data_IF_442280365401
#
_entry.id   IF_442280365401
#
_cell.length_a   1.000
_cell.length_b   1.000
_cell.length_c   1.000
_cell.angle_alpha   90.00
_cell.angle_beta   90.00
_cell.angle_gamma   90.00
#
_symmetry.space_group_name_H-M   'P 1'
#
loop_
_entity.id
_entity.type
_entity.pdbx_description
1 polymer ?
#
# COMPACT_ATOMS: atom_id res chain seq x y z
N UNK A 1 -3.49 -5.01 5.70
CA UNK A 1 -3.46 -4.54 4.87
C UNK A 1 -4.25 -4.29 3.66
N UNK A 2 -4.26 -2.81 3.23
CA UNK A 2 -5.35 -2.01 2.68
C UNK A 2 -5.12 -2.25 1.13
N UNK A 3 -6.04 -1.94 -0.03
CA UNK A 3 -5.69 -2.72 -0.81
C UNK A 3 -5.09 -3.97 -1.68
N UNK A 4 -5.65 -5.01 -1.00
CA UNK A 4 -5.04 -5.62 -1.05
C UNK A 4 -5.85 -7.02 -1.73
N UNK A 5 -6.95 -6.64 -2.64
CA UNK A 5 -7.78 -7.17 -3.56
C UNK A 5 -6.93 -7.36 -4.99
N UNK A 6 -6.27 -6.32 -5.60
CA UNK A 6 -5.44 -5.78 -6.93
C UNK A 6 -3.94 -5.70 -6.39
N UNK A 7 -3.41 -5.27 -8.14
CA UNK A 7 -2.16 -4.84 -7.70
C UNK A 7 -0.36 -5.18 -7.16
N UNK A 8 -0.11 -4.57 -6.33
CA UNK A 8 0.86 -4.47 -5.64
C UNK A 8 0.32 -4.88 -4.56
N UNK A 9 -0.30 -4.84 -3.80
CA UNK A 9 -1.53 -5.48 -2.26
C UNK A 9 -1.58 -7.03 -2.78
N UNK A 10 -2.11 -7.07 -3.77
CA UNK A 10 -2.42 -8.73 -4.10
C UNK A 10 -1.23 -9.79 -3.97
N UNK A 11 -0.27 -9.21 -4.64
CA UNK A 11 1.12 -9.86 -4.61
C UNK A 11 1.83 -9.97 -3.43
N UNK A 12 2.01 -9.19 -2.48
CA UNK A 12 2.14 -8.93 -1.12
C UNK A 12 1.28 -9.86 -0.15
N UNK A 13 0.14 -9.63 -0.30
CA UNK A 13 -0.60 -10.26 0.32
C UNK A 13 -0.43 -12.06 0.04
N UNK A 14 0.02 -12.67 -0.96
CA UNK A 14 -0.02 -14.29 -1.27
C UNK A 14 1.24 -14.20 -0.95
N UNK A 15 2.65 -13.61 -1.02
CA UNK A 15 3.69 -13.80 -0.61
C UNK A 15 3.40 -13.84 1.24
N UNK A 16 2.64 -12.78 1.95
CA UNK A 16 3.20 -13.14 3.47
C UNK A 16 2.36 -14.20 3.92
N UNK A 17 1.60 -15.04 2.79
CA UNK A 17 0.49 -15.62 3.04
C UNK A 17 1.38 -17.24 2.88
N UNK A 18 2.21 -17.27 1.97
CA UNK A 18 2.86 -18.39 1.38
C UNK A 18 4.91 -18.77 3.00
N UNK A 19 4.65 -17.38 2.99
CA UNK A 19 5.52 -17.24 4.68
C UNK A 19 4.96 -17.51 5.79
N UNK A 20 3.51 -17.93 5.69
CA UNK A 20 2.94 -18.35 6.89
C UNK A 20 2.46 -17.10 7.62
N UNK A 21 2.36 -15.61 7.32
CA UNK A 21 1.61 -15.02 8.23
C UNK A 21 0.35 -15.17 8.13
N UNK A 22 -0.65 -14.82 8.68
CA UNK A 22 -2.19 -14.29 8.88
C UNK A 22 -2.38 -13.27 8.16
N UNK A 23 -3.10 -12.99 6.97
CA UNK A 23 -3.31 -12.01 6.44
C UNK A 23 -4.84 -11.19 6.13
N UNK A 24 -5.12 -10.23 6.36
CA UNK A 24 -6.31 -9.93 6.43
C UNK A 24 -5.99 -8.75 5.24
N UNK A 25 -6.77 -8.31 4.45
CA UNK A 25 -6.60 -7.11 3.03
C UNK A 25 -8.06 -6.50 3.58
N UNK A 26 -8.26 -5.43 2.61
CA UNK A 26 -9.33 -4.09 2.80
C UNK A 26 -9.13 -3.78 1.74
N UNK A 27 -10.26 -3.87 0.66
CA UNK A 27 -10.67 -2.90 -0.44
C UNK A 27 -12.00 -2.47 -0.49
N UNK A 28 -12.40 -2.04 -1.58
CA UNK A 28 -13.48 -1.07 -2.06
C UNK A 28 -14.87 -2.59 -2.45
N UNK A 29 -16.06 -2.19 -2.36
CA UNK A 29 -17.19 -2.67 -2.45
C UNK A 29 -17.48 -3.72 -3.64
N UNK A 30 -16.64 -2.46 -4.14
CA UNK A 30 -17.04 -3.03 -6.15
C UNK A 30 -16.06 -3.77 -6.58
N UNK A 31 -14.68 -4.11 -5.61
CA UNK A 31 -13.80 -5.39 -6.06
C UNK A 31 -13.57 -6.46 -5.47
N UNK A 32 -14.91 -6.65 -4.96
CA UNK A 32 -15.51 -8.29 -4.18
C UNK A 32 -14.85 -9.21 -4.66
N UNK A 33 -15.04 -9.44 -6.01
CA UNK A 33 -15.01 -10.87 -6.62
C UNK A 33 -13.51 -10.85 -7.03
N UNK A 34 -12.77 -9.85 -7.58
CA UNK A 34 -11.16 -9.87 -7.17
C UNK A 34 -10.42 -10.24 -5.69
N UNK A 35 -10.65 -9.56 -4.60
CA UNK A 35 -10.56 -10.04 -3.43
C UNK A 35 -10.87 -11.40 -3.12
N UNK A 36 -11.89 -11.86 -3.23
CA UNK A 36 -12.66 -13.35 -3.17
C UNK A 36 -11.19 -14.14 -3.70
N UNK A 37 -10.83 -14.10 -5.06
CA UNK A 37 -9.89 -14.73 -5.67
C UNK A 37 -8.71 -14.67 -4.39
N UNK A 38 -8.01 -13.58 -4.03
CA UNK A 38 -7.28 -13.71 -3.30
C UNK A 38 -7.15 -14.51 -2.27
N UNK A 39 -8.40 -14.46 -1.77
CA UNK A 39 -8.90 -14.96 -0.05
C UNK A 39 -8.44 -16.44 -0.47
N UNK A 40 -9.07 -17.15 -1.91
CA UNK A 40 -9.25 -18.74 -1.84
C UNK A 40 -7.58 -19.27 -2.32
N UNK A 41 -6.67 -18.23 -2.66
CA UNK A 41 -5.28 -18.02 -2.98
C UNK A 41 -4.53 -18.53 -2.12
N UNK A 42 -4.92 -17.60 -0.61
CA UNK A 42 -4.47 -17.82 0.80
C UNK A 42 -4.43 -18.31 0.94
N UNK A 43 -6.13 -18.77 0.95
CA UNK A 43 -6.19 -20.23 2.20
C UNK A 43 -6.41 -19.73 3.49
N UNK A 44 -6.57 -18.65 4.17
CA UNK A 44 -6.52 -18.18 5.01
C UNK A 44 -7.81 -16.80 5.39
N UNK A 45 -7.88 -16.42 6.39
CA UNK A 45 -9.64 -15.12 6.31
C UNK A 45 -9.31 -14.08 6.15
N UNK A 46 -10.01 -13.76 5.07
CA UNK A 46 -9.99 -12.27 4.56
C UNK A 46 -11.47 -11.48 4.81
N UNK A 47 -11.08 -10.46 5.23
CA UNK A 47 -12.23 -9.69 5.44
C UNK A 47 -12.88 -8.47 4.97
N UNK A 48 -13.69 -7.72 4.49
CA UNK A 48 -14.11 -6.82 3.56
C UNK A 48 -14.68 -5.83 4.51
N UNK A 49 -13.96 -4.37 4.25
CA UNK A 49 -14.42 -3.45 4.93
C UNK A 49 -14.55 -1.90 4.48
N UNK A 50 -15.73 -0.85 4.57
CA UNK A 50 -15.51 0.55 5.00
C UNK A 50 -16.49 1.20 5.19
N UNK A 51 -16.59 2.39 6.31
CA UNK A 51 -15.99 3.17 6.25
C UNK A 51 -15.45 4.12 7.90
N UNK A 52 -14.83 3.04 8.50
CA UNK A 52 -14.28 3.87 9.75
C UNK A 52 -13.01 3.18 9.69
N UNK A 53 -12.33 4.17 9.81
CA UNK A 53 -10.57 3.74 10.23
C UNK A 53 -10.25 2.93 11.77
N UNK A 54 -11.25 3.18 12.03
CA UNK A 54 -10.98 2.51 14.14
C UNK A 54 -11.76 1.01 13.77
N UNK A 55 -13.05 1.33 13.13
CA UNK A 55 -13.85 -0.53 12.70
C UNK A 55 -12.86 -1.22 12.06
N UNK A 56 -12.15 -0.40 10.88
CA UNK A 56 -11.32 -1.49 10.12
C UNK A 56 -10.10 -1.74 10.53
N UNK A 57 -9.46 -1.08 11.71
CA UNK A 57 -8.58 -1.96 12.37
C UNK A 57 -9.05 -2.90 13.67
N UNK A 58 -10.32 -2.48 14.20
CA UNK A 58 -10.82 -3.91 14.91
C UNK A 58 -11.33 -4.41 14.70
N UNK A 59 -11.65 -4.40 13.12
CA UNK A 59 -12.33 -5.98 12.44
C UNK A 59 -11.11 -6.70 11.78
N UNK A 60 -9.95 -5.92 11.72
CA UNK A 60 -8.71 -6.37 11.07
C UNK A 60 -7.94 -7.74 11.99
N UNK A 61 -8.22 -7.14 12.88
CA UNK A 61 -7.71 -7.45 14.18
C UNK A 61 -8.34 -8.74 15.01
N UNK A 62 -9.38 -8.63 14.59
CA UNK A 62 -10.60 -10.08 15.25
C UNK A 62 -10.73 -10.99 14.40
N UNK A 63 -10.59 -11.08 12.91
CA UNK A 63 -9.79 -11.98 12.13
C UNK A 63 -8.76 -12.48 12.17
N UNK A 64 -7.78 -11.89 12.73
CA UNK A 64 -6.39 -12.53 13.04
C UNK A 64 -6.85 -13.22 14.48
N UNK A 65 -7.78 -14.02 14.88
CA UNK A 65 -7.60 -14.73 16.25
C UNK A 65 -9.14 -15.61 16.87
N UNK A 66 -9.22 -16.59 15.96
CA UNK A 66 -10.24 -17.85 16.47
C UNK A 66 -9.68 -19.33 16.49
N UNK A 67 -7.86 -19.61 16.99
CA UNK A 67 -7.78 -21.11 16.64
C UNK A 67 -6.55 -21.04 18.22
N UNK A 68 -7.61 -21.60 19.15
CA UNK A 68 -7.03 -22.32 20.33
C UNK A 68 -6.50 -21.65 21.46
N UNK A 69 -7.34 -20.83 21.71
CA UNK A 69 -6.97 -20.61 23.90
C UNK A 69 -5.08 -20.74 24.26
N UNK A 70 -4.32 -19.57 24.11
CA UNK A 70 -3.39 -19.01 24.54
C UNK A 70 -2.80 -17.72 23.81
N UNK A 71 -3.28 -16.71 23.89
CA UNK A 71 -2.05 -15.31 23.24
C UNK A 71 -1.85 -15.40 22.09
N UNK A 72 -2.80 -14.92 21.06
CA UNK A 72 -2.17 -14.44 19.98
C UNK A 72 -2.81 -13.40 18.67
N UNK A 73 -3.72 -12.45 19.48
CA UNK A 73 -4.45 -11.54 18.71
C UNK A 73 -3.86 -10.14 18.27
N UNK A 74 -2.37 -10.44 18.19
CA UNK A 74 -1.62 -9.16 17.95
C UNK A 74 -1.53 -8.39 16.43
N UNK A 75 -1.11 -7.59 15.97
CA UNK A 75 -0.90 -6.89 14.39
C UNK A 75 0.65 -6.78 14.89
N UNK A 76 1.35 -7.30 13.23
CA UNK A 76 3.10 -7.60 13.35
C UNK A 76 3.36 -6.56 12.08
N UNK A 77 1.80 -6.16 11.37
CA UNK A 77 2.70 -6.04 10.01
C UNK A 77 1.58 -5.04 9.50
N UNK A 78 1.87 -3.46 9.68
CA UNK A 78 0.54 -3.01 9.08
C UNK A 78 1.29 -2.31 7.62
N UNK A 79 0.19 -2.65 6.15
CA UNK A 79 0.68 -2.39 4.76
C UNK A 79 -0.43 -1.08 4.58
N UNK A 80 0.56 -0.04 4.54
CA UNK A 80 -0.96 1.15 3.68
C UNK A 80 -0.43 0.96 1.93
N UNK A 81 -1.41 0.42 1.34
CA UNK A 81 -1.37 0.50 -0.24
C UNK A 81 -2.11 1.15 -0.71
N UNK A 82 -3.68 0.74 -0.57
CA UNK A 82 -4.55 1.49 -0.64
C UNK A 82 -4.11 3.54 -1.21
N UNK A 83 -4.69 3.53 -2.75
CA UNK A 83 -4.51 4.81 -2.82
C UNK A 83 -5.08 5.40 -3.98
N UNK A 84 -5.48 6.41 -4.33
CA UNK A 84 -6.05 6.81 -5.35
C UNK A 84 -5.33 7.78 -6.37
N UNK A 85 -5.61 7.54 -7.71
CA UNK A 85 -4.84 8.26 -8.62
C UNK A 85 -5.06 8.24 -9.76
N UNK A 86 -5.65 9.51 -10.30
CA UNK A 86 -6.19 10.14 -11.39
C UNK A 86 -5.69 11.19 -12.37
N UNK A 87 -5.05 11.01 -13.42
CA UNK A 87 -4.96 11.86 -14.36
C UNK A 87 -5.47 13.31 -14.37
N UNK A 88 -4.78 14.41 -14.67
CA UNK A 88 -5.59 15.86 -15.01
C UNK A 88 -4.15 16.71 -15.21
N UNK A 89 -4.81 17.06 -16.73
CA UNK A 89 -3.76 18.18 -17.59
C UNK A 89 -3.46 19.10 -17.04
N UNK A 90 -4.58 19.78 -16.40
CA UNK A 90 -3.94 21.04 -15.89
C UNK A 90 -4.35 21.21 -14.65
N UNK A 91 -3.73 22.58 -13.99
CA UNK A 91 -4.62 22.53 -12.62
C UNK A 91 -6.06 23.43 -12.52
N UNK A 92 -6.12 24.30 -13.64
CA UNK A 92 -7.63 24.38 -13.76
C UNK A 92 -8.09 23.91 -14.11
N UNK A 93 -8.60 22.67 -14.13
CA UNK A 93 -9.17 21.79 -14.36
C UNK A 93 -9.41 20.36 -12.79
N UNK A 94 -8.40 20.82 -12.10
CA UNK A 94 -8.44 19.77 -10.84
C UNK A 94 -9.05 20.44 -9.96
N UNK A 95 -10.31 19.48 -9.73
CA UNK A 95 -11.18 20.14 -9.09
C UNK A 95 -10.34 20.31 -7.40
N UNK A 96 -11.58 20.95 -6.85
CA UNK A 96 -11.53 20.63 -5.24
C UNK A 96 -12.16 19.39 -4.88
N UNK A 97 -12.61 18.67 -5.12
CA UNK A 97 -13.56 16.96 -4.73
C UNK A 97 -12.36 16.43 -5.11
N UNK A 98 -11.62 16.32 -6.38
CA UNK A 98 -10.91 15.49 -6.54
C UNK A 98 -9.34 15.71 -6.19
N UNK A 99 -8.99 16.69 -5.77
CA UNK A 99 -7.63 16.74 -4.97
C UNK A 99 -8.07 16.39 -3.53
N UNK A 100 -9.08 16.75 -2.96
CA UNK A 100 -9.78 16.12 -1.27
C UNK A 100 -9.90 14.80 -1.52
N UNK A 101 -10.51 14.07 -2.57
CA UNK A 101 -10.54 12.76 -2.48
C UNK A 101 -8.95 11.70 -3.00
N UNK A 102 -8.19 12.26 -3.89
CA UNK A 102 -7.04 11.98 -3.93
C UNK A 102 -5.87 11.99 -2.26
N UNK A 103 -6.23 13.06 -1.51
CA UNK A 103 -5.92 13.79 -0.30
C UNK A 103 -6.07 12.55 1.00
N UNK A 104 -7.59 12.64 0.79
CA UNK A 104 -8.23 11.75 1.82
C UNK A 104 -7.92 10.32 1.82
N UNK A 105 -7.81 10.00 0.66
CA UNK A 105 -7.47 8.59 0.29
C UNK A 105 -6.23 7.89 0.74
N UNK A 106 -5.11 8.92 0.56
CA UNK A 106 -3.77 8.73 0.38
C UNK A 106 -3.28 8.97 1.48
N UNK A 107 -3.41 10.10 2.16
CA UNK A 107 -3.19 10.83 3.72
C UNK A 107 -3.65 10.51 4.38
N UNK A 108 -4.98 10.86 4.66
CA UNK A 108 -5.65 10.74 5.71
C UNK A 108 -6.24 9.37 6.20
N UNK A 109 -6.40 8.52 5.16
CA UNK A 109 -7.03 7.40 5.67
C UNK A 109 -5.39 6.39 6.05
N UNK A 110 -4.32 6.94 6.07
CA UNK A 110 -3.21 5.89 6.27
C UNK A 110 -2.70 6.71 7.30
N UNK A 111 -2.98 7.80 7.98
CA UNK A 111 -2.83 8.42 9.26
C UNK A 111 -3.92 7.80 9.94
N UNK A 112 -5.61 7.66 9.86
CA UNK A 112 -6.11 7.70 10.82
C UNK A 112 -5.86 6.10 10.93
N UNK A 113 -5.75 4.86 9.93
CA UNK A 113 -5.17 3.64 10.25
C UNK A 113 -3.95 3.10 11.07
N UNK A 114 -3.14 4.04 10.60
CA UNK A 114 -1.81 3.77 11.07
C UNK A 114 -2.00 4.41 12.84
N UNK A 115 -2.52 5.72 12.84
CA UNK A 115 -2.84 5.90 14.46
C UNK A 115 -4.11 5.42 15.03
N UNK A 116 -4.82 4.46 14.87
CA UNK A 116 -5.49 3.39 15.11
C UNK A 116 -5.12 2.20 15.57
N UNK A 117 -3.66 1.97 14.44
CA UNK A 117 -3.51 0.50 14.54
C UNK A 117 -2.21 0.67 15.81
N UNK A 118 -1.44 1.48 16.52
CA UNK A 118 0.05 1.56 16.87
C UNK A 118 -0.65 0.90 18.34
N UNK A 119 -1.98 1.15 18.69
CA UNK A 119 -1.73 0.25 20.24
C UNK A 119 -2.10 -1.09 20.26
N UNK A 120 -2.22 -1.67 18.74
CA UNK A 120 -1.92 -3.06 18.90
C UNK A 120 -0.55 -3.68 17.94
N UNK A 121 0.48 -3.01 18.18
CA UNK A 121 1.64 -3.37 17.70
C UNK A 121 2.08 -3.33 18.60
N UNK A 122 3.32 -4.24 19.00
CA UNK A 122 4.42 -4.84 19.97
C UNK A 122 5.98 -4.46 18.90
N UNK A 123 6.68 -4.36 20.08
CA UNK A 123 7.88 -4.51 19.72
C UNK A 123 8.38 -5.54 18.32
N UNK A 124 9.57 -5.38 17.66
CA UNK A 124 9.73 -5.63 16.26
C UNK A 124 8.58 -5.61 15.24
N UNK A 125 7.38 -5.09 15.46
CA UNK A 125 6.48 -4.49 14.63
C UNK A 125 6.73 -3.65 13.50
N UNK A 126 6.61 -3.83 12.01
CA UNK A 126 6.68 -2.99 10.93
C UNK A 126 5.53 -2.56 10.18
N UNK A 127 5.47 -1.28 10.42
CA UNK A 127 4.19 -0.15 9.41
C UNK A 127 5.29 -0.13 7.92
N UNK A 128 4.25 -1.08 6.49
CA UNK A 128 5.36 -0.28 5.59
C UNK A 128 4.23 0.78 4.67
N UNK A 129 4.60 1.40 4.24
CA UNK A 129 3.79 2.93 3.17
C UNK A 129 3.88 2.77 1.66
N UNK A 130 2.92 2.69 0.96
CA UNK A 130 3.14 2.56 -0.48
C UNK A 130 3.16 4.04 -0.97
N UNK A 131 4.58 4.72 -1.04
CA UNK A 131 4.58 5.82 -1.92
C UNK A 131 4.66 5.64 -3.28
N UNK A 132 5.70 6.20 -4.21
CA UNK A 132 5.75 6.17 -5.61
C UNK A 132 7.17 6.97 -5.98
N UNK A 133 7.54 6.47 -6.83
CA UNK A 133 8.46 7.40 -7.67
C UNK A 133 7.98 8.46 -8.30
N UNK A 134 6.68 9.23 -8.37
CA UNK A 134 5.99 10.59 -8.09
C UNK A 134 6.80 11.13 -7.43
N UNK A 135 7.08 10.73 -5.78
CA UNK A 135 7.53 11.42 -4.73
C UNK A 135 8.93 12.13 -5.19
N UNK A 136 9.67 11.54 -5.93
CA UNK A 136 10.73 12.12 -6.06
C UNK A 136 10.65 12.47 -7.77
N UNK A 137 10.28 12.32 -8.94
CA UNK A 137 9.92 12.78 -10.03
C UNK A 137 8.73 12.28 -10.60
N UNK A 138 7.91 14.10 -10.39
CA UNK A 138 6.88 14.34 -10.35
C UNK A 138 6.38 14.84 -12.18
N UNK A 139 5.15 14.22 -12.37
CA UNK A 139 4.88 14.57 -14.02
C UNK A 139 4.09 15.60 -13.69
N UNK A 140 4.00 16.07 -14.91
CA UNK A 140 2.73 17.07 -14.60
C UNK A 140 1.20 17.00 -14.63
N UNK A 141 0.72 15.70 -14.76
CA UNK A 141 -0.25 15.33 -15.10
C UNK A 141 -1.25 14.17 -13.75
N UNK A 142 0.29 14.58 -12.78
CA UNK A 142 -0.02 13.83 -11.31
C UNK A 142 -0.21 14.42 -10.07
N UNK A 143 -0.54 16.33 -10.28
CA UNK A 143 -0.17 16.93 -9.23
C UNK A 143 -0.28 16.45 -7.90
N UNK A 144 -1.97 16.29 -7.86
CA UNK A 144 -2.40 15.71 -6.40
C UNK A 144 -1.65 14.50 -5.78
N UNK A 145 -1.77 13.54 -7.25
CA UNK A 145 -0.77 12.35 -6.26
C UNK A 145 0.51 12.41 -6.06
N UNK A 146 1.38 13.16 -6.60
CA UNK A 146 2.96 13.09 -6.33
C UNK A 146 3.03 13.67 -5.65
N UNK A 147 2.10 14.99 -4.75
CA UNK A 147 2.37 15.50 -3.29
C UNK A 147 1.56 14.38 -2.42
N UNK A 148 0.86 14.21 -2.72
CA UNK A 148 0.59 12.78 -1.77
C UNK A 148 1.52 12.02 -1.52
N UNK A 149 2.05 11.46 -2.88
CA UNK A 149 3.37 10.54 -2.57
C UNK A 149 4.48 11.03 -1.64
N UNK A 150 4.91 12.06 -1.76
CA UNK A 150 6.05 12.88 -1.03
C UNK A 150 5.48 13.48 0.23
N UNK A 151 4.06 13.52 0.89
CA UNK A 151 3.56 13.55 2.14
C UNK A 151 3.42 12.57 3.01
N UNK A 152 3.86 10.89 2.03
CA UNK A 152 4.06 9.63 2.67
C UNK A 152 5.28 9.14 3.36
N UNK A 153 6.20 10.02 2.20
CA UNK A 153 7.51 9.90 2.34
C UNK A 153 7.96 10.34 3.71
N UNK A 154 7.47 12.01 3.94
CA UNK A 154 7.76 12.33 4.98
C UNK A 154 7.61 12.31 6.40
N UNK A 155 6.15 11.50 6.68
CA UNK A 155 5.04 10.82 6.97
C UNK A 155 5.70 9.74 7.83
N UNK A 156 6.01 8.79 7.03
CA UNK A 156 6.96 7.84 7.27
C UNK A 156 8.04 8.00 8.13
N UNK A 157 9.03 8.92 7.38
CA UNK A 157 10.46 8.86 8.09
C UNK A 157 10.51 9.77 9.54
N UNK A 158 9.02 10.53 9.81
CA UNK A 158 8.57 11.29 10.81
C UNK A 158 8.16 10.34 11.80
N UNK A 159 7.30 9.41 11.23
CA UNK A 159 6.78 8.54 11.98
C UNK A 159 8.22 7.38 12.59
N UNK A 160 8.73 7.37 11.89
CA UNK A 160 9.88 6.04 12.00
C UNK A 160 10.80 6.84 13.69
N UNK A 161 10.96 7.92 13.22
CA UNK A 161 11.86 8.48 14.69
C UNK A 161 11.06 8.79 16.20
N UNK A 162 9.73 8.36 16.41
CA UNK A 162 8.87 8.68 16.82
C UNK A 162 8.08 7.15 17.46
N UNK A 163 8.31 5.92 16.49
CA UNK A 163 8.39 4.87 17.13
C UNK A 163 9.40 3.66 17.03
N UNK A 164 10.42 4.28 16.66
CA UNK A 164 12.02 3.77 16.89
C UNK A 164 12.08 3.28 18.66
N UNK A 165 11.75 4.62 19.51
CA UNK A 165 12.03 4.06 20.99
C UNK A 165 11.05 2.77 21.38
N UNK A 166 10.30 2.96 20.66
CA UNK A 166 8.75 1.48 21.26
C UNK A 166 9.64 0.31 20.47
N UNK A 167 10.64 0.12 19.75
CA UNK A 167 11.33 -1.12 18.84
C UNK A 167 10.28 -1.43 17.46
N UNK A 168 9.67 0.28 16.86
CA UNK A 168 8.47 -0.47 15.80
C UNK A 168 9.51 0.43 14.68
N UNK A 169 9.31 -0.04 13.64
CA UNK A 169 10.11 0.07 12.36
C UNK A 169 9.22 0.94 11.40
N UNK A 170 9.27 2.00 10.85
CA UNK A 170 8.32 2.09 9.98
C UNK A 170 9.36 2.67 8.54
N UNK A 171 8.68 1.82 7.33
CA UNK A 171 9.40 2.02 5.91
C UNK A 171 8.36 2.25 4.97
N UNK A 172 9.09 2.98 3.63
CA UNK A 172 7.86 3.08 2.66
C UNK A 172 9.09 2.70 1.48
N UNK A 173 8.23 2.18 0.56
CA UNK A 173 8.01 1.19 -0.67
C UNK A 173 7.81 2.80 -1.53
N UNK A 174 8.95 2.90 -2.48
CA UNK A 174 8.37 3.78 -3.50
C UNK A 174 8.73 3.12 -4.96
N UNK A 175 7.42 2.68 -5.95
CA UNK A 175 7.44 1.95 -7.13
C UNK A 175 7.51 2.51 -8.02
N UNK A 176 8.06 1.99 -9.12
CA UNK A 176 8.34 2.86 -10.34
C UNK A 176 7.14 2.06 -10.98
N UNK A 177 7.48 2.05 -12.59
CA UNK A 177 6.27 1.50 -13.05
C UNK A 177 5.88 0.08 -13.41
N UNK A 178 4.77 -0.15 -12.27
CA UNK A 178 4.18 -1.21 -12.48
C UNK A 178 2.66 -1.35 -12.96
N UNK A 179 2.35 -2.34 -13.58
CA UNK A 179 0.87 -3.07 -14.63
C UNK A 179 0.21 -2.98 -13.18
N UNK A 180 -0.90 -2.39 -12.94
CA UNK A 180 -1.91 -2.48 -11.74
C UNK A 180 -3.49 -1.75 -13.04
N UNK A 181 -4.38 -1.87 -12.08
CA UNK A 181 -5.56 -1.35 -12.76
C UNK A 181 -5.73 -0.13 -12.36
N UNK A 182 -4.97 0.66 -10.94
CA UNK A 182 -4.70 1.83 -11.46
C UNK A 182 -4.49 2.56 -11.97
N UNK A 183 -3.55 2.20 -12.92
CA UNK A 183 -2.78 2.60 -14.54
C UNK A 183 -4.13 3.15 -15.51
N UNK A 184 -4.31 1.77 -15.35
CA UNK A 184 -5.74 1.44 -16.64
C UNK A 184 -7.20 2.39 -16.19
N UNK A 185 -7.59 2.41 -15.30
CA UNK A 185 -8.78 3.25 -14.36
C UNK A 185 -8.38 4.50 -14.33
N UNK A 186 -8.09 5.15 -15.26
CA UNK A 186 -7.75 7.01 -15.53
C UNK A 186 -6.44 7.30 -14.42
N UNK A 187 -5.84 6.53 -14.40
CA UNK A 187 -4.18 6.75 -13.63
C UNK A 187 -3.39 7.23 -14.21
N UNK A 188 -3.57 6.90 -15.59
CA UNK A 188 -2.81 7.25 -16.93
C UNK A 188 -3.61 7.61 -18.44
N UNK A 189 -3.61 8.37 -19.28
CA UNK A 189 -4.07 8.65 -20.91
C UNK A 189 -3.97 7.17 -21.20
N UNK A 190 -5.06 6.77 -21.81
CA UNK A 190 -4.87 5.39 -22.56
C UNK A 190 -3.89 5.09 -23.57
N UNK A 191 -3.65 6.21 -24.14
CA UNK A 191 -2.49 5.96 -24.89
C UNK A 191 -1.00 5.77 -24.68
N UNK A 192 -1.12 6.52 -22.98
CA UNK A 192 0.06 5.87 -22.52
C UNK A 192 -0.63 4.95 -21.58
N UNK A 193 -1.34 4.05 -21.15
CA UNK A 193 -1.44 2.89 -21.17
C UNK A 193 -0.82 1.82 -22.20
N UNK A 194 -0.81 1.66 -23.32
CA UNK A 194 -0.49 1.01 -24.28
C UNK A 194 1.64 1.05 -24.02
N UNK A 195 1.88 2.12 -24.05
CA UNK A 195 3.56 1.96 -23.89
C UNK A 195 3.90 2.54 -22.28
N UNK A 196 3.17 1.78 -21.07
CA UNK A 196 3.54 2.19 -20.31
C UNK A 196 4.75 1.38 -19.65
N UNK A 197 5.78 2.31 -19.78
CA UNK A 197 6.95 1.11 -18.73
C UNK A 197 7.72 0.99 -19.81
N UNK A 198 7.79 1.10 -21.32
CA UNK A 198 8.52 1.41 -21.96
C UNK A 198 9.98 2.33 -22.05
N UNK A 199 9.96 3.34 -21.41
CA UNK A 199 10.94 4.15 -20.90
C UNK A 199 11.77 3.73 -20.04
N UNK A 200 11.32 3.12 -18.74
CA UNK A 200 11.91 2.61 -18.18
C UNK A 200 13.38 2.31 -18.49
N UNK A 201 14.55 1.81 -17.84
CA UNK A 201 15.59 0.92 -18.12
C UNK A 201 15.62 -0.29 -18.63
N UNK A 202 14.23 -1.42 -18.33
CA UNK A 202 14.16 -2.58 -18.85
C UNK A 202 12.82 -2.42 -20.11
N UNK A 203 12.57 -1.22 -20.57
CA UNK A 203 11.64 -1.19 -21.74
C UNK A 203 10.52 -2.04 -21.37
N UNK A 204 10.03 -1.96 -20.13
CA UNK A 204 9.02 -2.81 -19.73
C UNK A 204 8.26 -2.15 -17.94
N UNK A 205 6.97 -2.18 -18.40
CA UNK A 205 6.69 -2.48 -16.88
C UNK A 205 7.08 -3.27 -15.84
N UNK A 206 7.20 -3.58 -15.04
CA UNK A 206 6.94 -4.59 -14.00
C UNK A 206 5.94 -5.31 -13.63
N UNK A 207 5.57 -6.73 -13.74
CA UNK A 207 4.27 -7.43 -13.89
C UNK A 207 4.38 -8.42 -12.73
N UNK A 208 3.11 -8.53 -12.50
CA UNK A 208 2.86 -9.95 -11.38
C UNK A 208 3.27 -10.56 -10.88
N UNK A 209 3.78 -11.36 -12.03
CA UNK A 209 4.75 -12.62 -11.99
C UNK A 209 5.80 -12.60 -11.26
N UNK A 210 7.16 -11.82 -11.39
CA UNK A 210 8.71 -11.12 -11.05
C UNK A 210 8.63 -10.68 -9.90
N UNK A 211 7.98 -10.26 -8.97
CA UNK A 211 8.02 -9.64 -7.65
C UNK A 211 8.34 -10.28 -6.40
N UNK A 212 8.39 -11.55 -7.11
CA UNK A 212 8.84 -13.03 -6.37
C UNK A 212 9.66 -12.39 -4.48
N UNK A 213 10.86 -11.38 -4.00
CA UNK A 213 11.84 -11.75 -3.27
C UNK A 213 11.92 -10.54 -2.15
N UNK A 214 10.99 -9.36 -2.07
CA UNK A 214 11.69 -8.26 -1.84
C UNK A 214 10.72 -7.58 -0.60
N UNK A 215 9.76 -7.90 0.37
CA UNK A 215 9.54 -7.79 1.11
C UNK A 215 9.58 -8.27 2.57
N UNK A 216 10.95 -9.41 2.78
CA UNK A 216 11.32 -9.95 3.56
C UNK A 216 11.44 -9.20 4.77
N UNK A 217 11.24 -9.45 5.68
CA UNK A 217 11.57 -8.52 7.10
C UNK A 217 12.96 -8.82 7.71
N UNK A 218 13.79 -9.07 6.89
CA UNK A 218 15.11 -9.71 7.54
C UNK A 218 16.14 -8.03 7.08
N UNK A 219 16.16 -7.19 6.86
CA UNK A 219 17.01 -6.46 6.77
C UNK A 219 17.04 -5.06 7.51
N UNK A 220 17.96 -4.74 7.97
CA UNK A 220 18.32 -3.78 9.09
C UNK A 220 18.78 -2.21 8.73
N UNK A 221 18.23 -1.58 9.26
CA UNK A 221 18.55 -0.28 8.47
C UNK A 221 17.46 1.22 7.21
N UNK A 222 17.44 2.23 7.89
CA UNK A 222 16.85 2.98 7.49
C UNK A 222 16.71 2.90 5.63
N UNK A 223 15.81 2.17 4.99
CA UNK A 223 16.09 1.89 3.76
C UNK A 223 14.29 1.82 3.15
N UNK A 224 14.54 3.24 1.89
CA UNK A 224 13.65 3.90 1.68
C UNK A 224 13.84 2.91 0.11
N UNK A 225 12.52 1.53 0.38
CA UNK A 225 12.98 0.99 -1.44
C UNK A 225 12.44 1.21 -2.49
N UNK A 226 12.98 2.03 -3.48
CA UNK A 226 12.71 2.91 -4.94
C UNK A 226 12.44 1.23 -5.63
N UNK A 227 11.26 0.93 -6.11
CA UNK A 227 11.13 0.00 -7.04
C UNK A 227 11.03 -0.07 -8.57
N UNK A 228 12.59 0.59 -8.65
CA UNK A 228 12.58 0.40 -11.07
C UNK A 228 13.89 -0.09 -10.90
N UNK A 229 13.89 -1.11 -11.08
CA UNK A 229 15.11 -2.32 -11.50
C UNK A 229 16.66 -2.08 -11.37
N UNK A 230 16.70 -1.71 -10.17
CA UNK A 230 17.49 -1.51 -9.24
C UNK A 230 17.77 -0.09 -8.57
N UNK A 231 17.89 0.09 -7.63
CA UNK A 231 18.38 0.61 -6.99
C UNK A 231 18.67 0.46 -5.37
N UNK A 232 19.15 0.40 -4.06
CA UNK A 232 19.69 0.19 -3.06
C UNK A 232 18.70 0.81 -1.66
#
# INVERSE_FOLDING_TARGET
MTGGDSGIGRAVAIAYAREGADVAINYLPEEEDDAREVVDLIKKQAEMFWPSPEISVMRLLRSSGNTGGKRTGGLDILVNNAGRQQFCESIEELTTEDFDATFKTNVYAMFWITKAAIPHLSPDSVIINTSSVQAYEPSEILLDYAQTKAAIVAFTKSLAKQLAPKGIRVNAVAPGPYWTVLQCCGGQPQEKVEKFGANAPLGRPVNRWKSRRFMSPRRSGEQLYVWSGLVF
#
